data_IF_067044415584
#
_entry.id   IF_067044415584
#
_cell.length_a   1.000
_cell.length_b   1.000
_cell.length_c   1.000
_cell.angle_alpha   90.00
_cell.angle_beta   90.00
_cell.angle_gamma   90.00
#
_symmetry.space_group_name_H-M   'P 1'
#
loop_
_entity.id
_entity.type
_entity.pdbx_description
1 polymer ?
#
# COMPACT_ATOMS: atom_id res chain seq x y z
N UNK A 1 3.60 -1.80 -6.35
CA UNK A 1 3.69 -2.82 -7.44
C UNK A 1 4.52 -4.13 -7.33
N UNK A 2 4.10 -5.30 -7.24
CA UNK A 2 4.19 -6.30 -7.11
C UNK A 2 5.72 -6.71 -8.17
N UNK A 3 7.07 -6.47 -7.57
CA UNK A 3 8.24 -6.81 -8.23
C UNK A 3 8.62 -7.93 -8.30
N UNK A 4 7.90 -8.82 -7.84
CA UNK A 4 7.79 -10.35 -8.29
C UNK A 4 8.01 -11.29 -8.71
N UNK A 5 7.50 -12.52 -9.12
CA UNK A 5 6.94 -13.37 -10.03
C UNK A 5 5.85 -13.94 -9.61
N UNK A 6 4.51 -13.23 -9.71
CA UNK A 6 3.22 -13.92 -9.22
C UNK A 6 2.90 -15.67 -9.65
N UNK A 7 2.82 -16.00 -9.11
CA UNK A 7 2.48 -17.81 -9.09
C UNK A 7 1.10 -17.31 -8.59
N UNK A 8 0.39 -17.74 -9.85
CA UNK A 8 -1.05 -18.41 -9.77
C UNK A 8 -1.89 -19.56 -10.37
N UNK A 9 -1.87 -20.69 -9.35
CA UNK A 9 -2.93 -21.68 -9.12
C UNK A 9 -4.15 -21.12 -9.19
N UNK A 10 -4.91 -22.00 -10.10
CA UNK A 10 -6.59 -22.32 -10.49
C UNK A 10 -7.32 -23.81 -10.05
N UNK A 11 -7.51 -24.06 -9.41
CA UNK A 11 -8.84 -25.03 -9.24
C UNK A 11 -10.16 -24.80 -9.41
N UNK A 12 -10.91 -26.02 -9.39
CA UNK A 12 -12.67 -26.38 -9.56
C UNK A 12 -12.64 -26.07 -7.58
N UNK A 13 -13.76 -25.68 -7.45
CA UNK A 13 -14.34 -25.87 -6.01
C UNK A 13 -13.99 -27.11 -5.53
N UNK A 14 -14.86 -28.06 -6.29
CA UNK A 14 -14.69 -29.67 -5.96
C UNK A 14 -12.89 -30.17 -5.86
N UNK A 15 -12.26 -29.68 -6.32
CA UNK A 15 -10.40 -29.80 -6.61
C UNK A 15 -9.62 -29.30 -5.68
N UNK A 16 -10.24 -28.56 -4.92
CA UNK A 16 -9.56 -27.65 -3.89
C UNK A 16 -9.24 -28.41 -2.64
N UNK A 17 -7.66 -28.61 -2.62
CA UNK A 17 -7.06 -29.60 -1.54
C UNK A 17 -6.60 -28.20 -0.50
N UNK A 18 -6.78 -28.49 0.41
CA UNK A 18 -6.79 -27.23 1.91
C UNK A 18 -5.13 -27.69 1.82
N UNK A 19 -4.44 -28.60 0.69
CA UNK A 19 -2.66 -28.92 1.65
C UNK A 19 -1.75 -27.86 0.85
N UNK A 20 -2.12 -26.68 0.33
CA UNK A 20 -0.96 -25.55 -0.22
C UNK A 20 -1.17 -24.26 0.26
N UNK A 21 -0.20 -23.92 0.75
CA UNK A 21 0.42 -21.95 1.83
C UNK A 21 -0.11 -21.63 0.81
N UNK A 22 -1.46 -20.57 0.20
CA UNK A 22 -0.87 -19.64 -0.26
C UNK A 22 -0.51 -17.98 0.05
N UNK A 23 -0.09 -17.00 -0.27
CA UNK A 23 -0.13 -16.13 0.43
C UNK A 23 -1.69 -15.38 0.08
N UNK A 24 -2.45 -15.73 -0.82
CA UNK A 24 -3.71 -15.15 -1.06
C UNK A 24 -4.64 -16.14 -1.60
N UNK A 25 -5.66 -16.38 -1.32
CA UNK A 25 -6.60 -17.15 -1.47
C UNK A 25 -7.94 -16.56 -2.28
N UNK A 26 -8.10 -16.60 -3.25
CA UNK A 26 -9.73 -15.97 -4.09
C UNK A 26 -10.80 -16.63 -4.21
N UNK A 27 -11.55 -16.73 -3.66
CA UNK A 27 -12.62 -17.59 -3.76
C UNK A 27 -13.95 -17.02 -4.39
N UNK A 28 -14.57 -17.68 -5.69
CA UNK A 28 -15.75 -16.95 -6.17
C UNK A 28 -16.60 -17.57 -5.88
N UNK A 29 -17.80 -17.34 -5.30
CA UNK A 29 -19.04 -17.85 -4.92
C UNK A 29 -18.26 -19.13 -3.91
N UNK A 30 -18.21 -20.28 -4.04
CA UNK A 30 -17.86 -21.67 -3.50
C UNK A 30 -16.67 -21.16 -2.61
N UNK A 31 -17.01 -21.63 -1.33
CA UNK A 31 -16.22 -21.59 -0.30
C UNK A 31 -15.66 -23.28 -0.19
N UNK A 32 -14.57 -23.28 0.56
CA UNK A 32 -13.91 -24.14 0.56
C UNK A 32 -14.47 -24.94 2.21
N UNK A 33 -13.97 -26.21 3.02
CA UNK A 33 -14.20 -26.82 3.75
C UNK A 33 -13.29 -27.61 4.32
N UNK A 34 -12.43 -27.27 5.40
CA UNK A 34 -12.51 -25.79 5.93
C UNK A 34 -12.05 -24.79 5.42
N UNK A 35 -12.11 -23.65 5.29
CA UNK A 35 -11.42 -22.67 5.18
C UNK A 35 -9.34 -22.29 5.69
N UNK A 36 -8.78 -21.79 4.96
CA UNK A 36 -7.45 -21.55 5.53
C UNK A 36 -7.19 -20.89 6.84
N UNK A 37 -6.09 -22.20 7.63
CA UNK A 37 -6.07 -21.39 9.11
C UNK A 37 -5.12 -19.62 8.75
N UNK A 38 -4.12 -19.62 7.92
CA UNK A 38 -3.99 -18.94 7.82
C UNK A 38 -3.53 -18.01 6.16
N UNK A 39 -2.69 -16.69 6.10
CA UNK A 39 -2.62 -16.28 4.83
C UNK A 39 -4.08 -14.96 4.75
N UNK A 40 -4.44 -14.68 3.22
CA UNK A 40 -5.30 -13.60 3.13
C UNK A 40 -6.10 -14.51 2.56
N UNK A 41 -7.18 -13.97 2.32
CA UNK A 41 -8.51 -14.46 1.74
C UNK A 41 -9.12 -13.14 0.98
N UNK A 42 -9.53 -13.11 -0.14
CA UNK A 42 -10.48 -12.36 -0.85
C UNK A 42 -11.50 -12.65 -1.36
N UNK A 43 -12.75 -12.98 -0.62
CA UNK A 43 -14.43 -14.28 -1.45
C UNK A 43 -15.06 -12.58 -1.77
N UNK A 44 -15.49 -13.17 -3.05
CA UNK A 44 -16.27 -13.10 -4.28
C UNK A 44 -17.55 -13.41 -4.02
N UNK A 45 -18.70 -12.96 -3.72
CA UNK A 45 -20.38 -13.05 -3.87
C UNK A 45 -20.30 -14.58 -2.70
N UNK A 46 -19.63 -14.73 -2.22
CA UNK A 46 -19.29 -16.38 -1.08
C UNK A 46 -20.57 -17.08 -0.95
N UNK A 47 -21.28 -18.39 -0.72
CA UNK A 47 -21.94 -18.76 -0.45
C UNK A 47 -22.24 -19.33 1.20
N UNK A 48 -21.20 -19.17 1.83
CA UNK A 48 -20.70 -19.38 3.52
C UNK A 48 -19.78 -17.85 3.95
N UNK A 49 -20.21 -18.06 5.28
CA UNK A 49 -19.58 -16.83 6.36
C UNK A 49 -17.70 -17.15 5.63
N UNK A 50 -16.98 -16.09 6.39
CA UNK A 50 -15.30 -15.98 6.06
C UNK A 50 -15.02 -15.15 7.26
N UNK A 51 -14.68 -16.03 8.03
CA UNK A 51 -14.46 -15.92 9.56
C UNK A 51 -15.86 -15.22 9.99
N UNK A 52 -15.77 -14.05 10.61
CA UNK A 52 -16.82 -13.53 11.26
C UNK A 52 -18.04 -12.80 10.76
N UNK A 53 -17.64 -12.54 8.66
CA UNK A 53 -18.27 -12.11 7.87
C UNK A 53 -19.34 -12.97 7.29
N UNK A 54 -20.90 -12.75 7.43
CA UNK A 54 -20.97 -13.73 6.95
C UNK A 54 -22.25 -12.90 5.95
N UNK A 55 -22.70 -13.66 4.68
CA UNK A 55 -23.47 -13.15 4.01
C UNK A 55 -24.86 -13.18 4.02
N UNK A 56 -25.88 -12.52 3.67
CA UNK A 56 -27.42 -12.38 4.28
C UNK A 56 -27.92 -13.08 2.56
N UNK A 57 -29.47 -12.93 2.39
CA UNK A 57 -29.90 -13.32 1.10
C UNK A 57 -29.72 -12.55 0.18
N UNK A 58 -29.51 -12.98 -1.28
CA UNK A 58 -29.12 -11.55 -2.19
C UNK A 58 -30.55 -10.97 -2.27
N UNK A 59 -30.71 -9.42 -2.40
CA UNK A 59 -31.81 -8.82 -2.65
C UNK A 59 -30.98 -7.48 -3.83
N UNK A 60 -32.13 -7.18 -4.42
CA UNK A 60 -31.55 -6.08 -5.07
C UNK A 60 -31.23 -5.04 -4.95
N UNK A 61 -30.19 -3.92 -5.42
CA UNK A 61 -29.84 -2.95 -5.16
C UNK A 61 -29.93 -1.58 -5.96
N UNK A 62 -30.76 -0.41 -5.72
CA UNK A 62 -30.84 0.43 -6.05
C UNK A 62 -30.46 1.79 -5.60
N UNK A 63 -29.59 1.39 -4.69
CA UNK A 63 -29.22 2.64 -3.94
C UNK A 63 -27.77 3.05 -4.54
N UNK A 64 -26.96 4.34 -4.77
CA UNK A 64 -25.98 4.39 -4.85
C UNK A 64 -24.88 3.64 -3.56
N UNK A 65 -23.51 3.31 -4.50
CA UNK A 65 -22.19 2.83 -3.85
C UNK A 65 -21.17 3.94 -2.88
N UNK A 66 -21.29 3.85 -1.63
CA UNK A 66 -20.57 4.69 -0.82
C UNK A 66 -19.54 4.23 -0.28
N UNK A 67 -18.56 5.17 0.46
CA UNK A 67 -17.85 4.44 1.66
C UNK A 67 -18.93 4.39 2.52
N UNK A 68 -18.61 3.36 4.12
CA UNK A 68 -18.83 3.45 5.07
C UNK A 68 -18.32 4.23 5.74
N UNK A 69 -18.86 4.57 6.85
CA UNK A 69 -17.86 5.31 8.20
C UNK A 69 -16.49 4.52 8.85
N UNK A 70 -15.39 5.37 9.26
CA UNK A 70 -14.67 4.73 9.46
C UNK A 70 -13.62 5.05 8.87
N UNK A 71 -12.28 4.62 9.70
CA UNK A 71 -10.57 5.23 8.84
C UNK A 71 -10.31 4.13 7.87
N UNK A 72 -10.53 2.87 8.65
CA UNK A 72 -10.10 1.33 7.29
C UNK A 72 -11.39 1.55 5.78
N UNK A 73 -12.35 2.47 5.90
CA UNK A 73 -13.54 2.58 4.89
C UNK A 73 -12.85 3.89 3.89
N UNK A 74 -12.32 4.63 4.52
CA UNK A 74 -11.65 5.67 4.14
C UNK A 74 -10.12 5.91 3.54
N UNK A 75 -9.29 4.77 4.28
CA UNK A 75 -8.11 4.00 3.50
C UNK A 75 -8.73 3.27 2.53
N UNK A 76 -9.46 2.46 2.33
CA UNK A 76 -9.40 1.18 1.29
C UNK A 76 -10.52 1.77 0.08
N UNK A 77 -11.20 3.12 0.19
CA UNK A 77 -12.19 3.94 -0.55
C UNK A 77 -11.10 4.67 -0.98
N UNK A 78 -9.69 5.03 -0.79
CA UNK A 78 -9.20 6.01 -1.18
C UNK A 78 -8.77 6.27 -2.39
N UNK A 79 -9.17 7.22 -3.43
CA UNK A 79 -9.23 7.60 -5.07
C UNK A 79 -10.02 7.16 -5.71
N UNK A 80 -11.24 6.16 -4.60
CA UNK A 80 -12.18 5.83 -5.58
C UNK A 80 -13.27 7.00 -5.63
N UNK A 81 -14.10 7.01 -6.73
CA UNK A 81 -15.44 8.13 -7.02
C UNK A 81 -16.33 7.61 -7.11
N UNK A 82 -16.35 5.78 -7.56
CA UNK A 82 -17.63 5.24 -6.91
C UNK A 82 -19.40 6.08 -7.73
N UNK A 83 -19.28 6.68 -8.61
CA UNK A 83 -20.24 7.59 -9.01
C UNK A 83 -20.44 6.62 -10.10
N UNK A 84 -22.34 6.55 -10.31
CA UNK A 84 -22.41 5.61 -11.66
C UNK A 84 -22.11 4.20 -11.63
N UNK A 85 -21.53 3.60 -10.36
CA UNK A 85 -21.34 2.33 -10.53
C UNK A 85 -23.03 1.83 -9.79
N UNK A 86 -23.34 0.81 -10.61
CA UNK A 86 -24.87 -0.07 -10.69
C UNK A 86 -24.03 -1.91 -10.11
N UNK A 87 -25.42 -1.87 -9.36
CA UNK A 87 -25.05 -2.94 -9.28
C UNK A 87 -26.66 -3.95 -8.73
N UNK A 88 -27.10 -5.17 -9.19
CA UNK A 88 -27.98 -5.65 -9.49
C UNK A 88 -28.49 -6.12 -8.42
N UNK A 89 -27.96 -7.06 -8.04
CA UNK A 89 -27.90 -7.96 -6.56
C UNK A 89 -26.81 -8.28 -5.97
N UNK A 90 -27.23 -8.12 -4.81
CA UNK A 90 -25.88 -8.41 -3.68
C UNK A 90 -26.71 -8.96 -2.31
N UNK A 91 -25.86 -9.39 -1.78
CA UNK A 91 -26.01 -10.47 -0.48
C UNK A 91 -25.15 -9.08 0.88
N UNK A 92 -25.94 -8.49 1.59
CA UNK A 92 -25.98 -8.01 2.75
C UNK A 92 -24.91 -8.15 3.60
N UNK A 93 -23.70 -8.31 3.73
CA UNK A 93 -22.93 -8.49 5.18
C UNK A 93 -23.03 -8.20 6.11
N UNK A 94 -22.55 -9.15 7.11
CA UNK A 94 -23.05 -8.67 8.65
C UNK A 94 -21.32 -9.35 9.53
N UNK A 95 -21.35 -8.28 9.83
CA UNK A 95 -20.00 -9.01 10.86
C UNK A 95 -18.62 -8.27 10.12
N UNK A 96 -17.54 -8.17 10.49
CA UNK A 96 -16.07 -7.24 10.31
C UNK A 96 -16.36 -5.76 10.19
N UNK A 97 -15.57 -5.08 9.43
CA UNK A 97 -15.53 -3.64 9.65
C UNK A 97 -15.92 -2.93 8.19
N UNK A 98 -17.30 -2.42 7.98
CA UNK A 98 -17.41 -2.31 6.60
C UNK A 98 -16.67 -1.11 6.02
N UNK A 99 -17.06 -1.62 4.68
CA UNK A 99 -15.66 -0.68 3.74
C UNK A 99 -17.05 0.26 3.03
N UNK A 100 -17.80 -0.84 2.09
CA UNK A 100 -18.93 -0.06 0.77
C UNK A 100 -19.96 -0.41 1.61
N UNK A 101 -21.01 0.37 1.36
CA UNK A 101 -22.77 0.81 1.78
C UNK A 101 -23.41 0.95 0.58
N UNK A 102 -24.73 0.28 0.68
CA UNK A 102 -25.38 0.64 -0.54
C UNK A 102 -26.65 0.76 0.16
N UNK A 103 -27.78 1.84 0.24
CA UNK A 103 -28.75 1.73 1.25
C UNK A 103 -28.74 1.48 2.22
N UNK A 104 -27.58 1.33 3.20
CA UNK A 104 -27.91 1.29 4.45
C UNK A 104 -27.48 -0.08 4.85
N UNK A 105 -27.47 -1.00 3.50
CA UNK A 105 -26.65 -2.24 3.60
C UNK A 105 -25.06 -2.19 3.02
N UNK A 106 -24.02 -3.19 4.08
CA UNK A 106 -23.08 -3.47 4.13
C UNK A 106 -22.74 -4.29 2.77
N UNK A 107 -21.33 -3.85 1.51
CA UNK A 107 -21.44 -4.90 0.61
C UNK A 107 -20.01 -5.46 0.05
N UNK A 108 -18.90 -4.33 0.96
CA UNK A 108 -17.77 -4.62 1.16
C UNK A 108 -17.39 -4.81 2.65
N UNK A 109 -17.13 -5.98 3.09
CA UNK A 109 -16.60 -6.14 4.92
C UNK A 109 -15.46 -6.81 4.84
N UNK A 110 -14.66 -6.29 5.97
CA UNK A 110 -12.67 -6.85 6.03
C UNK A 110 -12.92 -7.18 7.13
N UNK A 111 -11.91 -7.92 7.71
CA UNK A 111 -11.31 -8.67 8.94
C UNK A 111 -10.33 -9.00 9.03
N UNK A 112 -9.46 -8.52 10.42
CA UNK A 112 -8.22 -8.94 10.69
C UNK A 112 -8.19 -9.73 11.91
N UNK A 113 -7.81 -11.11 11.38
CA UNK A 113 -7.47 -11.68 12.85
C UNK A 113 -5.68 -11.61 12.93
N UNK A 114 -5.06 -12.49 14.29
CA UNK A 114 -3.57 -13.12 14.48
C UNK A 114 -3.10 -13.52 13.53
N UNK A 115 -4.29 -14.58 12.76
CA UNK A 115 -3.79 -15.53 11.68
C UNK A 115 -3.76 -15.25 10.29
N UNK A 116 -4.71 -14.43 10.16
CA UNK A 116 -5.73 -14.25 8.39
C UNK A 116 -6.26 -12.93 8.40
N UNK A 117 -6.28 -12.36 7.27
CA UNK A 117 -7.23 -11.60 6.65
C UNK A 117 -8.11 -11.85 5.80
N UNK A 118 -9.26 -11.47 5.94
CA UNK A 118 -10.26 -11.48 4.93
C UNK A 118 -10.78 -10.32 4.34
N UNK A 119 -10.98 -9.69 3.19
CA UNK A 119 -12.07 -9.08 2.48
C UNK A 119 -13.23 -9.99 1.55
N UNK A 120 -14.39 -9.45 1.98
CA UNK A 120 -15.73 -10.11 1.34
C UNK A 120 -16.62 -8.81 1.06
N UNK A 121 -16.68 -9.33 -0.50
CA UNK A 121 -17.51 -8.74 -1.74
C UNK A 121 -18.76 -9.28 -1.41
N UNK A 122 -19.94 -8.67 -1.02
CA UNK A 122 -21.30 -9.57 -1.36
C UNK A 122 -22.44 -9.20 -2.45
N UNK A 123 -21.10 -9.19 -3.79
CA UNK A 123 -21.92 -9.13 -5.10
C UNK A 123 -20.78 -9.59 -6.08
N UNK A 124 -21.34 -10.56 -6.90
CA UNK A 124 -20.99 -10.75 -7.92
C UNK A 124 -20.61 -9.56 -8.66
N UNK A 125 -19.22 -9.31 -9.23
CA UNK A 125 -18.73 -8.58 -9.99
C UNK A 125 -19.36 -8.66 -11.20
N UNK A 126 -19.86 -9.31 -12.21
CA UNK A 126 -20.62 -9.58 -13.50
C UNK A 126 -22.42 -9.44 -12.78
N UNK A 127 -22.40 -9.06 -11.66
CA UNK A 127 -23.47 -8.43 -11.99
C UNK A 127 -23.60 -6.84 -11.33
N UNK A 128 -22.80 -6.14 -11.90
CA UNK A 128 -22.57 -5.00 -11.73
C UNK A 128 -21.72 -4.60 -12.24
N UNK A 129 -21.64 -3.07 -13.19
CA UNK A 129 -20.74 -2.23 -14.16
C UNK A 129 -19.36 -1.87 -13.19
N UNK A 130 -18.95 -2.34 -12.00
CA UNK A 130 -17.61 -1.80 -11.57
C UNK A 130 -16.71 -2.79 -12.02
N UNK A 131 -16.53 -3.64 -12.83
CA UNK A 131 -15.20 -3.65 -13.92
C UNK A 131 -15.09 -2.85 -15.04
N UNK A 132 -15.94 -2.49 -15.06
CA UNK A 132 -16.01 -1.74 -16.74
C UNK A 132 -15.66 -0.30 -15.90
N UNK A 133 -15.65 0.33 -14.87
CA UNK A 133 -14.82 1.73 -14.27
C UNK A 133 -13.24 1.80 -13.95
N UNK A 134 -12.85 2.25 -14.07
CA UNK A 134 -11.30 3.15 -13.38
C UNK A 134 -11.44 2.65 -11.91
N UNK A 135 -12.52 2.89 -11.28
CA UNK A 135 -12.46 2.39 -9.67
C UNK A 135 -12.14 0.98 -9.48
N UNK A 136 -12.72 0.39 -10.33
CA UNK A 136 -12.12 -1.36 -10.03
C UNK A 136 -10.57 -1.91 -9.66
N UNK A 137 -9.85 -1.63 -10.82
CA UNK A 137 -8.34 -1.46 -10.32
C UNK A 137 -7.71 -0.74 -9.00
N UNK A 138 -8.38 -0.06 -8.79
CA UNK A 138 -8.50 1.00 -7.87
C UNK A 138 -8.53 0.15 -6.32
N UNK A 139 -10.08 -0.07 -6.60
CA UNK A 139 -10.44 -0.76 -5.40
C UNK A 139 -9.80 -2.18 -5.08
N UNK A 140 -9.31 -3.19 -6.03
CA UNK A 140 -8.29 -4.24 -5.81
C UNK A 140 -7.42 -3.99 -5.58
N UNK A 141 -6.56 -2.86 -6.00
CA UNK A 141 -5.09 -2.83 -5.65
C UNK A 141 -5.53 -2.14 -3.88
N UNK A 142 -6.13 -1.53 -3.64
CA UNK A 142 -6.02 -1.38 -1.65
C UNK A 142 -6.61 -2.29 -1.47
N UNK A 143 -7.53 -3.08 -1.56
CA UNK A 143 -8.28 -4.55 -0.82
C UNK A 143 -6.43 -5.38 -0.95
N UNK A 144 -6.10 -5.67 -2.24
CA UNK A 144 -4.60 -6.26 -2.03
C UNK A 144 -3.47 -5.27 -1.16
N UNK A 145 -3.35 -4.46 -1.58
CA UNK A 145 -2.50 -3.65 -0.23
C UNK A 145 -2.82 -3.68 1.36
N UNK A 146 -3.90 -4.28 1.33
CA UNK A 146 -5.01 -4.24 2.86
C UNK A 146 -4.41 -5.89 3.27
N UNK A 147 -4.97 -6.80 2.52
CA UNK A 147 -4.73 -8.78 2.69
C UNK A 147 -3.45 -8.49 2.44
N UNK A 148 -2.12 -7.83 1.32
CA UNK A 148 -0.96 -8.56 1.58
C UNK A 148 -0.03 -7.07 1.88
N UNK A 149 -0.16 -6.29 3.11
CA UNK A 149 0.79 -5.49 3.86
C UNK A 149 2.22 -5.91 3.17
N UNK A 150 2.42 -4.87 2.79
CA UNK A 150 4.31 -5.05 2.59
C UNK A 150 4.41 -4.61 3.74
N UNK A 151 5.28 -5.51 4.27
CA UNK A 151 6.03 -5.10 5.66
C UNK A 151 7.12 -3.62 5.17
N UNK A 152 7.81 -3.82 4.50
CA UNK A 152 7.93 -2.26 4.29
C UNK A 152 7.20 -1.11 4.39
N UNK A 153 6.19 -1.31 3.69
CA UNK A 153 5.08 0.22 4.12
C UNK A 153 4.59 0.57 5.05
N UNK A 154 4.70 -0.44 5.99
CA UNK A 154 4.74 -0.14 7.69
C UNK A 154 5.56 0.55 8.10
N UNK A 155 6.52 0.21 7.76
CA UNK A 155 8.32 0.82 8.21
C UNK A 155 8.76 1.75 7.97
N UNK A 156 7.75 2.83 6.88
CA UNK A 156 8.33 3.82 6.50
C UNK A 156 8.23 4.99 7.64
N UNK A 157 8.88 5.91 7.80
CA UNK A 157 8.71 7.35 8.92
C UNK A 157 9.73 6.81 10.25
N UNK A 158 10.47 5.65 10.35
CA UNK A 158 11.15 5.23 11.64
C UNK A 158 11.79 6.54 11.89
N UNK A 159 11.77 6.79 13.34
CA UNK A 159 12.82 8.21 13.50
C UNK A 159 13.86 7.48 14.45
N UNK A 160 14.93 7.34 14.47
CA UNK A 160 15.98 7.27 15.14
C UNK A 160 16.11 7.15 16.59
N UNK A 161 16.08 6.71 17.74
CA UNK A 161 15.70 6.25 18.75
C UNK A 161 14.12 5.67 19.26
N UNK A 162 13.37 5.48 18.55
CA UNK A 162 12.38 5.49 18.98
C UNK A 162 12.22 3.93 18.64
N UNK A 163 11.27 3.38 19.37
CA UNK A 163 11.10 1.59 19.52
C UNK A 163 10.05 1.64 18.71
N UNK A 164 9.94 0.38 17.11
CA UNK A 164 9.08 0.23 16.52
C UNK A 164 8.75 -0.97 16.23
N UNK A 165 7.33 -1.19 16.27
CA UNK A 165 6.62 -2.64 15.98
C UNK A 165 7.07 -3.26 14.45
N UNK A 166 7.72 -4.45 14.10
CA UNK A 166 8.04 -5.17 13.34
C UNK A 166 6.85 -6.46 12.99
N UNK A 167 5.91 -6.11 12.26
CA UNK A 167 4.97 -6.86 11.84
C UNK A 167 5.96 -7.85 10.59
N UNK A 168 6.39 -9.15 11.37
CA UNK A 168 6.81 -10.13 10.54
C UNK A 168 5.51 -10.94 10.05
N UNK A 169 5.98 -11.66 8.55
CA UNK A 169 4.91 -12.73 8.52
C UNK A 169 4.78 -13.57 9.37
N UNK A 170 3.66 -13.98 9.72
CA UNK A 170 3.08 -15.35 10.67
C UNK A 170 3.88 -16.91 10.38
N UNK A 171 3.67 -16.62 8.91
CA UNK A 171 4.84 -18.05 8.22
C UNK A 171 6.01 -17.52 8.33
N UNK A 172 6.61 -17.30 8.85
CA UNK A 172 8.10 -16.91 8.92
C UNK A 172 8.36 -17.37 10.12
N UNK A 173 9.82 -18.48 9.82
CA UNK A 173 9.85 -19.28 10.79
C UNK A 173 11.13 -18.58 11.75
N UNK A 174 12.18 -17.85 11.12
CA UNK A 174 12.67 -16.87 11.93
C UNK A 174 12.70 -15.46 11.36
N UNK A 175 12.70 -14.10 12.20
CA UNK A 175 12.57 -13.08 11.42
C UNK A 175 13.93 -12.31 12.11
N UNK A 176 14.65 -11.63 11.24
CA UNK A 176 16.17 -10.95 11.73
C UNK A 176 15.89 -9.63 11.32
N UNK A 177 16.79 -8.67 12.21
CA UNK A 177 16.58 -7.26 11.60
C UNK A 177 18.57 -6.93 11.68
N UNK A 178 18.88 -6.26 10.39
CA UNK A 178 20.16 -6.75 10.11
C UNK A 178 20.25 -4.23 10.47
N UNK A 179 21.11 -3.93 11.37
CA UNK A 179 21.51 -2.35 11.26
C UNK A 179 22.38 -2.00 10.12
N UNK A 180 21.85 -0.45 10.06
CA UNK A 180 23.14 -0.28 8.67
C UNK A 180 24.64 -0.82 8.69
N UNK A 181 24.97 -1.26 9.98
CA UNK A 181 26.19 -1.72 9.97
C UNK A 181 26.50 -2.99 9.97
N UNK A 182 25.39 -3.52 9.67
CA UNK A 182 25.35 -5.30 9.47
C UNK A 182 25.27 -5.83 10.55
N UNK A 183 25.06 -5.87 11.95
CA UNK A 183 24.99 -5.80 12.73
C UNK A 183 23.13 -6.48 13.12
N UNK A 184 23.33 -7.75 13.91
CA UNK A 184 21.93 -8.40 14.02
C UNK A 184 21.21 -7.46 15.13
N UNK A 185 20.02 -6.72 14.94
CA UNK A 185 19.49 -6.13 16.13
C UNK A 185 18.26 -6.41 16.91
N UNK A 186 18.30 -7.15 17.99
CA UNK A 186 17.24 -7.87 18.96
C UNK A 186 15.67 -7.20 18.76
N UNK A 187 14.95 -8.43 18.57
CA UNK A 187 13.52 -8.22 18.51
C UNK A 187 13.33 -8.75 19.98
N UNK A 188 11.95 -8.07 20.22
CA UNK A 188 11.75 -8.33 21.28
C UNK A 188 10.11 -8.27 21.44
N UNK A 189 9.12 -9.23 21.59
CA UNK A 189 7.79 -9.47 21.51
C UNK A 189 7.50 -8.70 20.15
N UNK A 190 8.20 -8.36 19.00
CA UNK A 190 7.92 -8.27 17.79
C UNK A 190 8.49 -6.45 17.82
N UNK A 191 9.05 -6.27 18.14
CA UNK A 191 9.31 -4.66 18.17
C UNK A 191 11.06 -4.48 18.33
N UNK A 192 11.28 -3.66 17.42
CA UNK A 192 12.58 -3.13 17.40
C UNK A 192 12.90 -1.92 18.16
N UNK A 193 13.83 -2.48 19.46
CA UNK A 193 14.16 -1.17 20.57
C UNK A 193 14.87 -0.61 20.34
N UNK A 194 15.69 -0.66 19.27
CA UNK A 194 17.04 -0.27 18.75
C UNK A 194 17.10 0.37 17.89
N UNK A 195 16.31 1.65 17.41
CA UNK A 195 17.02 2.36 16.10
C UNK A 195 18.01 3.54 16.52
N UNK A 196 18.86 2.72 16.77
CA UNK A 196 20.41 4.17 17.38
C UNK A 196 21.29 4.50 15.99
N UNK A 197 20.88 3.59 15.25
CA UNK A 197 21.79 4.02 13.73
C UNK A 197 20.95 5.01 12.73
N UNK A 198 21.13 5.49 12.31
CA UNK A 198 20.81 6.21 10.97
C UNK A 198 21.10 5.48 9.69
N UNK A 199 20.17 4.99 8.49
CA UNK A 199 20.33 4.52 7.38
C UNK A 199 19.16 3.21 7.60
N UNK A 200 20.05 2.59 5.70
CA UNK A 200 18.70 1.45 5.33
C UNK A 200 18.90 -0.01 6.48
N UNK A 201 17.66 -0.16 6.95
CA UNK A 201 17.57 -1.49 7.85
C UNK A 201 17.19 -2.61 7.07
N UNK A 202 17.49 -4.10 7.58
CA UNK A 202 17.18 -4.99 6.61
C UNK A 202 16.61 -6.20 7.55
N UNK A 203 15.19 -6.00 7.43
CA UNK A 203 14.31 -7.58 7.79
C UNK A 203 14.88 -8.73 6.71
N UNK A 204 14.93 -9.44 7.83
CA UNK A 204 15.13 -10.86 6.67
C UNK A 204 14.37 -12.08 7.55
N UNK A 205 13.47 -12.61 6.56
CA UNK A 205 12.59 -13.41 7.36
C UNK A 205 12.86 -14.49 6.46
N UNK A 206 12.80 -15.68 7.10
CA UNK A 206 13.19 -17.19 6.69
C UNK A 206 11.81 -18.04 6.70
N UNK A 207 11.40 -18.83 5.66
CA UNK A 207 10.17 -19.50 5.75
C UNK A 207 10.59 -21.17 5.80
N UNK A 208 9.98 -22.19 6.34
CA UNK A 208 9.73 -23.41 6.42
C UNK A 208 10.40 -23.94 4.64
N UNK A 209 9.92 -23.50 3.82
CA UNK A 209 10.18 -23.69 2.42
C UNK A 209 11.75 -23.59 2.03
N UNK A 210 12.11 -23.10 2.90
CA UNK A 210 13.68 -21.95 2.31
C UNK A 210 14.13 -20.98 2.11
N UNK A 211 12.35 -20.40 1.56
CA UNK A 211 12.50 -19.14 1.17
C UNK A 211 13.30 -18.58 1.90
N UNK A 212 13.65 -17.27 1.45
CA UNK A 212 14.21 -16.02 2.12
C UNK A 212 13.39 -14.58 1.55
N UNK A 213 13.15 -13.67 2.67
CA UNK A 213 12.15 -12.68 2.02
C UNK A 213 12.94 -11.51 3.03
N UNK A 214 13.65 -10.49 2.31
CA UNK A 214 14.72 -9.25 2.74
C UNK A 214 13.98 -7.96 2.14
N UNK A 215 13.21 -7.26 3.43
CA UNK A 215 12.74 -6.12 3.07
C UNK A 215 13.42 -5.01 3.73
N UNK A 216 13.44 -3.99 3.00
CA UNK A 216 14.46 -2.67 3.42
C UNK A 216 13.43 -1.52 3.90
N UNK A 217 14.04 -1.03 5.60
CA UNK A 217 13.34 0.60 6.00
C UNK A 217 14.58 1.27 6.11
N UNK A 218 13.65 2.23 6.05
CA UNK A 218 14.72 3.38 6.62
C UNK A 218 14.47 4.13 7.86
N UNK A 219 15.72 4.08 8.53
CA UNK A 219 15.60 4.87 9.86
C UNK A 219 15.81 6.52 9.51
N UNK A 220 15.10 7.26 10.14
CA UNK A 220 15.54 8.83 9.70
C UNK A 220 16.01 9.54 10.92
N UNK A 221 16.56 10.47 11.00
CA UNK A 221 17.34 11.78 12.16
C UNK A 221 15.29 12.31 12.48
N UNK A 222 15.22 12.89 13.78
CA UNK A 222 14.54 13.15 14.39
C UNK A 222 14.49 14.74 13.19
N UNK A 223 13.40 15.16 13.45
CA UNK A 223 12.98 16.44 12.53
C UNK A 223 13.69 17.53 12.96
N UNK A 224 13.57 17.57 14.66
CA UNK A 224 14.53 18.86 15.39
C UNK A 224 16.28 18.31 14.85
N UNK A 225 16.38 17.51 15.03
CA UNK A 225 17.91 17.57 14.21
C UNK A 225 17.88 17.79 12.77
N UNK A 226 17.05 17.75 11.92
CA UNK A 226 17.33 17.89 10.16
C UNK A 226 17.00 19.56 10.33
N UNK A 227 16.65 20.12 11.22
CA UNK A 227 16.41 21.60 11.46
C UNK A 227 17.56 22.62 11.72
N UNK A 228 18.15 22.61 10.04
CA UNK A 228 19.40 23.75 10.50
C UNK A 228 18.79 25.09 10.08
N UNK A 229 17.43 25.43 10.48
CA UNK A 229 16.60 27.00 10.03
C UNK A 229 16.95 27.32 11.52
N UNK A 230 17.35 26.73 12.39
CA UNK A 230 17.98 27.60 13.78
C UNK A 230 18.90 27.87 14.34
N UNK A 231 19.49 28.38 13.26
CA UNK A 231 21.07 29.19 13.61
C UNK A 231 20.53 30.26 13.68
N UNK A 232 20.89 30.20 15.81
CA UNK A 232 20.71 31.13 16.38
C UNK A 232 21.43 32.71 15.32
N UNK A 233 20.73 33.72 15.23
CA UNK A 233 20.69 34.80 15.19
C UNK A 233 21.33 35.77 16.02
N UNK A 234 22.74 35.88 16.49
CA UNK A 234 23.31 35.60 17.29
C UNK A 234 24.76 35.61 17.14
N UNK A 235 25.54 35.87 16.36
CA UNK A 235 26.68 36.22 15.87
C UNK A 235 27.10 37.04 14.71
N UNK A 236 26.59 38.08 14.58
CA UNK A 236 27.50 38.81 13.55
C UNK A 236 28.82 39.09 13.76
N UNK A 237 29.90 38.74 12.95
CA UNK A 237 31.56 38.69 13.14
C UNK A 237 32.04 37.10 12.85
N UNK A 238 31.55 36.87 11.53
CA UNK A 238 32.91 35.87 10.78
C UNK A 238 32.44 36.30 9.23
N UNK A 239 33.08 36.81 8.72
CA UNK A 239 32.82 37.23 7.01
C UNK A 239 33.28 35.52 6.64
N UNK A 240 32.17 35.43 6.28
CA UNK A 240 32.45 33.72 5.40
C UNK A 240 33.04 34.04 4.10
N UNK A 241 34.37 33.33 3.73
CA UNK A 241 35.01 33.20 2.42
C UNK A 241 33.73 33.01 1.42
N UNK A 242 33.84 33.88 0.27
CA UNK A 242 32.44 34.21 -0.39
C UNK A 242 32.95 32.70 -1.25
N UNK A 243 32.27 31.72 -0.91
CA UNK A 243 31.99 30.30 -1.63
C UNK A 243 32.13 30.83 -3.00
N UNK A 244 32.59 30.56 -4.10
CA UNK A 244 32.03 30.25 -5.27
C UNK A 244 30.85 29.74 -6.14
N UNK A 245 29.89 30.99 -5.98
CA UNK A 245 28.85 30.83 -6.39
C UNK A 245 28.65 30.26 -8.04
N UNK A 246 28.37 29.37 -8.26
CA UNK A 246 28.08 28.78 -9.58
C UNK A 246 27.39 30.24 -10.46
N UNK A 247 28.05 30.74 -11.21
CA UNK A 247 27.39 31.76 -11.90
C UNK A 247 26.75 31.43 -13.16
N UNK A 248 25.26 31.64 -12.98
CA UNK A 248 24.55 31.31 -13.93
C UNK A 248 24.61 32.17 -15.19
N UNK A 249 25.01 31.35 -15.98
CA UNK A 249 25.30 31.96 -17.09
C UNK A 249 24.36 31.99 -18.40
N UNK A 250 22.97 30.96 -17.60
CA UNK A 250 21.66 31.37 -19.03
C UNK A 250 21.44 32.64 -19.27
N UNK A 251 21.13 33.41 -18.23
CA UNK A 251 20.55 34.70 -18.86
C UNK A 251 21.15 35.63 -19.74
N UNK A 252 22.69 35.66 -19.58
CA UNK A 252 23.59 36.14 -20.75
C UNK A 252 23.43 35.64 -21.87
N UNK A 253 23.56 33.87 -22.10
CA UNK A 253 23.51 33.42 -23.11
C UNK A 253 22.33 33.69 -23.83
N UNK A 254 20.90 33.72 -23.54
CA UNK A 254 20.08 33.77 -23.31
C UNK A 254 19.49 35.14 -24.44
N UNK A 255 20.28 35.65 -23.51
CA UNK A 255 20.08 37.26 -24.51
C UNK A 255 21.03 37.86 -25.77
N UNK A 256 22.61 36.74 -25.64
CA UNK A 256 22.78 36.77 -26.67
C UNK A 256 22.09 35.87 -28.39
N UNK A 257 21.73 34.54 -27.79
CA UNK A 257 20.93 34.18 -29.09
C UNK A 257 19.56 35.12 -29.19
N UNK A 258 19.01 35.97 -28.72
CA UNK A 258 17.99 36.61 -28.75
C UNK A 258 18.49 37.62 -29.88
N UNK A 259 19.52 38.49 -29.92
CA UNK A 259 20.44 39.75 -30.76
C UNK A 259 20.73 38.42 -31.67
N UNK A 260 21.58 37.53 -32.04
CA UNK A 260 21.73 36.52 -33.04
C UNK A 260 20.65 36.25 -34.02
N UNK A 261 19.19 36.22 -33.30
CA UNK A 261 18.23 35.69 -34.18
C UNK A 261 17.49 37.01 -34.75
N UNK A 262 17.97 38.66 -34.00
CA UNK A 262 17.39 40.04 -34.35
C UNK A 262 18.50 40.47 -35.47
N UNK A 263 19.39 39.82 -35.32
CA UNK A 263 20.42 40.37 -36.76
C UNK A 263 20.33 39.51 -37.77
N UNK A 264 19.77 37.95 -37.78
CA UNK A 264 19.49 36.69 -38.75
C UNK A 264 18.48 37.37 -39.26
N UNK A 265 17.25 38.07 -38.78
CA UNK A 265 15.88 38.78 -38.97
C UNK A 265 16.19 40.22 -39.96
N UNK A 266 16.83 40.67 -39.17
CA UNK A 266 17.21 42.09 -40.14
C UNK A 266 18.20 41.97 -41.50
N UNK A 267 19.07 40.65 -41.28
CA UNK A 267 19.77 40.45 -42.57
C UNK A 267 19.10 39.59 -43.63
N UNK A 268 18.18 38.83 -43.24
CA UNK A 268 17.16 38.19 -44.18
C UNK A 268 16.05 39.03 -44.57
N UNK A 269 15.59 40.08 -43.85
CA UNK A 269 14.95 41.50 -44.41
C UNK A 269 15.40 42.05 -45.55
N UNK A 270 16.88 42.05 -45.23
CA UNK A 270 17.53 43.56 -46.16
C UNK A 270 17.86 42.27 -47.39
N UNK A 271 18.09 41.02 -47.92
CA UNK A 271 18.42 40.78 -48.56
C UNK A 271 17.04 40.00 -49.64
N UNK A 272 16.27 40.46 -49.19
CA UNK A 272 14.78 39.84 -49.96
C UNK A 272 14.76 41.57 -51.06
#
# INVERSE_FOLDING_TARGET
>A
VLGGSLTVDKALPQDVTVAAEYDLYVYDGALPEPLPESGAILALNPDGPVLDIAPGESKAVSAALRPAAGDTARTLCENLLLSGIAIRQAKPLTGGVAVLEAGGSTLLSVQETDACRAAVLGFDVHDSNLPLKADFPVLMQNLLNYLLPDPAARLENTVCGQSMAISADVRSTQTLVLTPSGQQAALTAGRLENTREIGVYTLLERFDDGLERQTRFTVHPPAAESDTLHVARGQQGAQSAAGQGYREWTLPLLLLLFVLVLLEWEVSRRGA
#
